data_IF_627275546625
#
_entry.id   IF_627275546625
#
_cell.length_a   1.000
_cell.length_b   1.000
_cell.length_c   1.000
_cell.angle_alpha   90.00
_cell.angle_beta   90.00
_cell.angle_gamma   90.00
#
_symmetry.space_group_name_H-M   'P 1'
#
loop_
_entity.id
_entity.type
_entity.pdbx_description
1 polymer ?
#
# COMPACT_ATOMS: atom_id res chain seq x y z
N UNK A 1 1.86 1.05 -16.91
CA UNK A 1 1.09 -0.14 -16.48
C UNK A 1 1.07 0.29 -15.03
N UNK A 2 0.90 0.99 -14.42
CA UNK A 2 1.44 0.89 -12.81
C UNK A 2 -0.49 1.59 -12.23
N UNK A 3 -0.40 1.40 -10.99
CA UNK A 3 -1.89 1.66 -10.10
C UNK A 3 -1.91 1.95 -8.81
N UNK A 4 -2.55 1.94 -8.08
CA UNK A 4 -2.81 2.18 -6.70
C UNK A 4 -4.09 1.70 -6.36
N UNK A 5 -4.60 1.36 -5.13
CA UNK A 5 -5.38 1.56 -4.10
C UNK A 5 -5.45 2.06 -3.23
N UNK A 6 -5.84 3.24 -2.50
CA UNK A 6 -5.86 3.67 -0.63
C UNK A 6 -7.53 3.25 -0.50
N UNK A 7 -7.11 2.94 1.09
CA UNK A 7 -8.56 2.30 1.52
C UNK A 7 -8.39 3.12 2.92
N UNK A 8 -9.44 3.49 3.11
CA UNK A 8 -9.70 4.04 5.00
C UNK A 8 -11.26 3.92 5.03
N UNK A 9 -10.52 2.91 6.20
CA UNK A 9 -12.27 1.98 6.84
C UNK A 9 -12.44 2.29 8.00
N UNK A 10 -11.27 3.46 8.16
CA UNK A 10 -11.43 4.11 9.85
C UNK A 10 -10.87 3.05 10.90
N UNK A 11 -11.86 1.89 11.15
CA UNK A 11 -10.93 0.74 12.18
C UNK A 11 -12.02 -0.49 11.45
N UNK A 12 -10.87 -1.64 10.93
CA UNK A 12 -11.88 -2.62 10.98
C UNK A 12 -11.39 -4.07 11.98
N UNK A 13 -12.18 -4.80 12.35
CA UNK A 13 -11.75 -5.84 13.37
C UNK A 13 -12.19 -7.47 12.59
N UNK A 14 -11.27 -8.19 12.35
CA UNK A 14 -11.23 -9.34 11.68
C UNK A 14 -10.98 -10.41 12.89
N UNK A 15 -10.93 -11.46 12.75
CA UNK A 15 -11.40 -12.56 13.31
C UNK A 15 -10.95 -14.23 12.72
N UNK A 16 -9.79 -14.70 12.92
CA UNK A 16 -8.95 -15.87 12.07
C UNK A 16 -8.60 -16.86 13.21
N UNK A 17 -8.99 -18.26 12.41
CA UNK A 17 -8.48 -19.51 12.92
C UNK A 17 -7.16 -19.19 12.69
N UNK A 18 -6.31 -19.66 13.78
CA UNK A 18 -4.40 -20.32 13.68
C UNK A 18 -4.79 -21.31 14.59
N UNK A 19 -3.64 -22.39 14.20
CA UNK A 19 -2.93 -23.19 15.10
C UNK A 19 -2.76 -22.93 16.32
N UNK A 20 -2.20 -23.28 17.31
CA UNK A 20 -1.48 -22.99 18.33
C UNK A 20 0.05 -23.00 17.99
N UNK A 21 0.60 -21.86 18.09
CA UNK A 21 2.10 -22.29 17.66
C UNK A 21 2.82 -21.95 19.01
N UNK A 22 3.99 -22.32 19.12
CA UNK A 22 5.04 -22.23 19.79
C UNK A 22 5.67 -21.58 20.64
N UNK A 23 4.90 -20.11 20.63
CA UNK A 23 4.48 -18.62 21.03
C UNK A 23 3.38 -18.90 20.93
N UNK A 24 2.60 -18.72 22.54
CA UNK A 24 1.14 -18.28 22.47
C UNK A 24 0.41 -16.76 21.92
N UNK A 25 -0.13 -16.44 20.74
CA UNK A 25 -0.09 -15.32 20.72
C UNK A 25 -1.07 -14.60 22.24
N UNK A 26 -0.71 -13.29 22.33
CA UNK A 26 -1.76 -12.29 23.74
C UNK A 26 -2.08 -11.02 23.06
N UNK A 27 -3.49 -10.92 23.76
CA UNK A 27 -4.32 -9.80 23.80
C UNK A 27 -2.73 -8.31 23.88
N UNK A 28 -3.18 -7.60 23.23
CA UNK A 28 -2.39 -6.76 23.32
C UNK A 28 -0.92 -6.74 22.56
N UNK A 29 -0.66 -7.31 21.80
CA UNK A 29 0.44 -7.38 20.43
C UNK A 29 0.05 -6.62 19.93
N UNK A 30 1.36 -6.13 19.23
CA UNK A 30 1.38 -5.05 18.67
C UNK A 30 1.75 -5.45 16.96
N UNK A 31 1.10 -6.55 15.85
CA UNK A 31 1.82 -6.48 14.94
C UNK A 31 2.82 -5.62 13.93
N UNK A 32 2.29 -4.71 14.01
CA UNK A 32 3.08 -2.96 13.18
C UNK A 32 2.45 -1.86 14.36
N UNK A 33 2.46 -0.74 13.38
CA UNK A 33 2.01 0.75 13.94
C UNK A 33 0.30 0.37 13.87
N UNK A 34 -0.48 -0.20 12.70
CA UNK A 34 -1.78 0.07 12.47
C UNK A 34 -2.93 -1.21 12.69
N UNK A 35 -1.90 -1.85 13.44
CA UNK A 35 -2.41 -3.56 13.99
C UNK A 35 -2.35 -4.22 15.03
N UNK A 36 -3.36 -4.30 15.43
CA UNK A 36 -3.26 -5.05 17.16
C UNK A 36 -4.03 -6.58 17.82
N UNK A 37 -3.52 -7.45 17.56
CA UNK A 37 -4.08 -8.52 18.49
C UNK A 37 -4.97 -7.99 20.00
N UNK A 38 -6.56 -7.90 19.79
CA UNK A 38 -7.19 -7.75 21.19
C UNK A 38 -8.01 -8.99 21.53
N UNK A 39 -8.18 -9.70 21.26
CA UNK A 39 -8.73 -11.16 21.89
C UNK A 39 -7.98 -12.17 20.84
N UNK A 40 -7.56 -13.31 21.74
CA UNK A 40 -7.65 -14.88 21.87
C UNK A 40 -8.34 -15.63 22.45
N UNK A 41 -8.63 -16.23 21.71
CA UNK A 41 -9.79 -17.38 22.34
C UNK A 41 -9.42 -18.85 21.86
N UNK A 42 -9.08 -20.01 23.09
CA UNK A 42 -8.98 -21.22 22.70
C UNK A 42 -10.06 -21.82 22.22
N UNK A 43 -10.02 -22.77 21.41
CA UNK A 43 -11.56 -23.17 21.06
C UNK A 43 -11.14 -25.08 22.09
N UNK A 44 -12.39 -25.53 22.18
CA UNK A 44 -12.69 -26.66 22.98
C UNK A 44 -11.53 -27.51 22.89
N UNK A 45 -11.08 -27.73 21.47
CA UNK A 45 -9.94 -29.40 21.12
C UNK A 45 -8.67 -28.28 22.04
N UNK A 46 -8.14 -27.81 22.34
CA UNK A 46 -7.20 -26.87 22.53
C UNK A 46 -5.77 -26.62 22.00
N UNK A 47 -6.31 -27.62 20.44
CA UNK A 47 -5.13 -26.91 19.33
C UNK A 47 -5.29 -25.68 18.25
N UNK A 48 -6.48 -25.41 18.53
CA UNK A 48 -6.67 -24.55 17.47
C UNK A 48 -7.13 -22.95 18.37
N UNK A 49 -6.70 -21.80 18.04
CA UNK A 49 -6.85 -20.44 18.34
C UNK A 49 -8.03 -19.60 17.53
N UNK A 50 -9.01 -18.85 17.97
CA UNK A 50 -9.78 -17.43 17.43
C UNK A 50 -8.72 -16.20 17.89
N UNK A 51 -7.91 -15.86 16.97
CA UNK A 51 -7.77 -14.26 17.15
C UNK A 51 -8.23 -13.64 16.29
N UNK A 52 -8.34 -12.39 17.14
CA UNK A 52 -9.22 -11.17 16.82
C UNK A 52 -7.86 -9.90 16.48
N UNK A 53 -8.45 -9.31 15.44
CA UNK A 53 -7.03 -8.43 15.27
C UNK A 53 -7.77 -7.17 14.69
N UNK A 54 -7.21 -6.04 15.40
CA UNK A 54 -8.18 -4.72 15.12
C UNK A 54 -6.93 -3.93 13.90
N UNK A 55 -7.50 -3.46 13.40
CA UNK A 55 -6.67 -2.60 11.73
C UNK A 55 -7.08 -1.28 12.16
N UNK A 56 -6.29 -0.53 12.36
CA UNK A 56 -6.42 1.27 12.15
C UNK A 56 -5.79 1.65 11.08
N UNK A 57 -6.87 2.84 10.17
CA UNK A 57 -6.68 2.90 9.16
C UNK A 57 -6.07 4.42 9.34
N UNK A 58 -5.14 5.03 8.45
CA UNK A 58 -4.22 6.35 8.67
C UNK A 58 -5.81 7.26 7.80
N UNK A 59 -5.97 8.30 8.09
CA UNK A 59 -7.11 8.74 7.49
C UNK A 59 -6.58 9.60 5.68
N UNK A 60 -7.33 9.32 5.33
CA UNK A 60 -6.63 9.63 3.37
C UNK A 60 -5.85 11.04 3.33
N UNK A 61 -6.63 12.23 3.95
CA UNK A 61 -6.29 13.37 4.21
C UNK A 61 -4.62 13.85 4.13
N UNK A 62 -3.69 13.07 4.89
CA UNK A 62 -2.74 12.47 5.39
C UNK A 62 -1.71 11.91 4.79
N UNK A 63 -2.26 10.90 3.82
CA UNK A 63 -1.55 10.06 2.90
C UNK A 63 -0.43 10.97 2.27
N UNK A 64 -0.57 11.98 1.35
CA UNK A 64 0.91 13.35 0.75
C UNK A 64 1.26 13.58 1.70
N UNK A 65 1.15 13.47 2.69
CA UNK A 65 1.82 14.60 3.87
C UNK A 65 2.96 13.50 4.67
N UNK A 66 2.76 12.06 4.71
CA UNK A 66 3.00 10.83 5.83
C UNK A 66 4.61 10.84 5.80
N UNK A 67 5.27 11.01 6.89
CA UNK A 67 6.65 11.10 6.72
C UNK A 67 7.19 9.35 7.38
N UNK A 68 6.26 8.47 7.66
CA UNK A 68 6.33 7.74 8.69
C UNK A 68 6.97 6.43 7.83
N UNK A 69 7.20 6.20 6.35
CA UNK A 69 7.20 5.19 5.90
C UNK A 69 8.73 4.18 6.04
N UNK A 70 9.96 5.35 6.16
CA UNK A 70 10.58 4.68 6.87
C UNK A 70 10.73 3.53 8.22
N UNK A 71 9.85 3.81 8.67
CA UNK A 71 9.49 3.09 9.98
C UNK A 71 9.00 1.97 9.81
N UNK A 72 8.18 1.86 8.57
CA UNK A 72 7.72 0.64 8.30
C UNK A 72 8.66 -0.61 8.01
N UNK A 73 9.69 0.18 6.77
CA UNK A 73 10.18 -0.75 5.85
C UNK A 73 11.48 -1.19 6.48
N UNK A 74 12.57 -2.24 6.77
CA UNK A 74 13.84 -2.62 7.20
C UNK A 74 14.65 -2.09 5.78
N UNK A 75 15.73 -2.10 6.29
CA UNK A 75 16.82 -1.07 5.45
C UNK A 75 17.13 -2.28 4.17
N UNK A 76 16.68 -3.60 3.67
CA UNK A 76 16.73 -4.26 3.03
C UNK A 76 15.33 -4.31 1.76
N UNK A 77 14.13 -3.97 2.71
CA UNK A 77 13.02 -3.46 1.74
C UNK A 77 12.75 -1.92 1.67
N UNK A 78 13.98 -0.76 2.08
CA UNK A 78 14.31 0.23 1.95
C UNK A 78 15.18 0.08 0.43
N UNK A 79 15.91 -0.27 0.62
CA UNK A 79 16.83 -0.30 -0.61
C UNK A 79 16.07 -1.30 -1.69
N UNK A 80 15.11 -1.93 -1.87
CA UNK A 80 14.09 -2.41 -2.97
C UNK A 80 12.89 -1.44 -3.33
N UNK A 81 13.06 -0.12 -2.23
CA UNK A 81 11.91 0.63 -2.58
C UNK A 81 12.16 1.34 -4.18
N UNK A 82 11.20 1.58 -5.14
CA UNK A 82 10.71 1.84 -6.82
C UNK A 82 10.35 3.04 -6.48
N UNK A 83 11.02 3.83 -7.86
CA UNK A 83 10.17 4.83 -7.94
C UNK A 83 8.52 4.83 -7.82
N UNK A 84 8.02 4.11 -8.47
CA UNK A 84 6.54 4.14 -8.35
C UNK A 84 5.62 4.68 -7.39
N UNK A 85 5.64 4.23 -6.16
CA UNK A 85 5.39 5.43 -4.96
C UNK A 85 5.31 6.68 -5.08
N UNK A 86 6.43 7.39 -5.28
CA UNK A 86 6.61 9.07 -4.84
C UNK A 86 5.95 9.86 -6.85
N UNK A 87 6.19 8.59 -7.58
CA UNK A 87 5.64 8.93 -9.09
C UNK A 87 4.56 9.41 -8.75
N UNK A 88 3.42 7.66 -8.35
CA UNK A 88 2.37 7.97 -8.27
C UNK A 88 1.54 9.19 -7.47
N UNK A 89 2.01 9.46 -6.26
CA UNK A 89 1.91 10.71 -5.72
C UNK A 89 2.17 11.97 -6.07
N UNK A 90 2.84 11.75 -7.06
CA UNK A 90 3.28 13.48 -7.66
C UNK A 90 2.60 13.29 -8.96
N UNK A 91 1.61 12.71 -9.56
CA UNK A 91 0.97 12.72 -10.73
C UNK A 91 -0.27 13.40 -10.52
N UNK A 92 -0.65 13.06 -9.15
CA UNK A 92 -1.64 14.04 -8.34
C UNK A 92 -1.91 15.31 -8.42
N UNK A 93 -0.93 16.12 -8.72
CA UNK A 93 -0.25 17.41 -8.41
C UNK A 93 -0.34 17.55 -10.07
N UNK A 94 -0.74 17.03 -11.25
CA UNK A 94 -0.30 17.24 -12.82
C UNK A 94 -2.01 17.49 -13.07
N UNK A 95 -2.22 18.62 -13.93
CA UNK A 95 -3.59 18.07 -14.71
C UNK A 95 -3.56 17.12 -15.74
N UNK A 96 -4.49 15.99 -15.41
CA UNK A 96 -4.96 14.51 -16.95
C UNK A 96 -4.94 15.60 -17.78
N UNK A 97 -4.17 15.55 -18.82
CA UNK A 97 -3.84 15.52 -20.40
C UNK A 97 -4.86 15.43 -20.79
N UNK A 98 -5.75 16.52 -22.03
CA UNK A 98 -6.65 16.21 -22.82
C UNK A 98 -6.34 15.58 -24.07
N UNK A 99 -5.39 15.70 -24.30
CA UNK A 99 -4.58 14.82 -25.39
C UNK A 99 -3.98 13.75 -24.67
N UNK A 100 -4.56 12.24 -25.67
CA UNK A 100 -3.52 11.09 -24.76
C UNK A 100 -2.37 10.80 -25.44
N UNK A 101 -2.01 12.00 -26.71
CA UNK A 101 -0.49 11.98 -27.17
C UNK A 101 0.44 12.58 -26.24
N UNK A 102 -0.08 13.46 -25.24
CA UNK A 102 0.60 14.50 -24.53
C UNK A 102 1.21 13.86 -23.73
N UNK A 103 2.60 13.54 -23.73
CA UNK A 103 4.00 13.23 -22.65
C UNK A 103 3.90 14.11 -21.64
N UNK A 104 4.14 13.66 -20.48
CA UNK A 104 4.15 14.67 -19.41
C UNK A 104 6.05 15.00 -19.56
N UNK A 105 6.37 16.45 -19.32
CA UNK A 105 7.61 17.03 -18.91
C UNK A 105 8.50 15.91 -17.65
N UNK A 106 9.14 15.52 -18.26
CA UNK A 106 10.17 14.58 -17.12
C UNK A 106 10.82 15.47 -16.46
N UNK A 107 11.27 16.46 -16.84
CA UNK A 107 11.80 17.48 -15.53
C UNK A 107 11.17 17.65 -14.55
N UNK A 108 9.86 18.18 -15.04
CA UNK A 108 9.06 18.90 -13.88
C UNK A 108 8.55 17.59 -13.07
N UNK A 109 8.28 16.22 -13.75
CA UNK A 109 7.42 15.38 -12.94
C UNK A 109 9.12 14.73 -12.05
N UNK A 110 9.85 14.62 -12.45
CA UNK A 110 11.30 14.57 -11.31
C UNK A 110 11.24 15.62 -10.17
N UNK A 111 11.23 16.93 -10.73
CA UNK A 111 10.89 17.70 -9.41
C UNK A 111 9.94 17.43 -7.99
N UNK A 112 8.68 16.88 -8.62
CA UNK A 112 7.64 16.98 -8.13
C UNK A 112 7.92 15.89 -7.38
N UNK A 113 8.26 14.25 -8.09
CA UNK A 113 8.46 13.48 -7.25
C UNK A 113 9.42 13.41 -6.43
N UNK A 114 10.72 14.03 -6.28
CA UNK A 114 11.59 14.41 -5.28
C UNK A 114 11.26 15.20 -3.99
N UNK A 115 10.22 16.09 -4.20
CA UNK A 115 9.35 16.66 -3.25
C UNK A 115 8.70 15.79 -2.40
N UNK A 116 7.75 14.79 -3.13
CA UNK A 116 7.57 13.34 -2.24
C UNK A 116 8.57 12.47 -1.84
N UNK A 117 9.32 12.14 -2.40
CA UNK A 117 10.68 11.35 -1.66
C UNK A 117 11.24 12.37 -0.44
N UNK A 118 11.01 13.51 -0.15
CA UNK A 118 11.22 14.40 0.78
C UNK A 118 10.37 14.39 2.15
N UNK A 119 9.16 14.55 1.44
CA UNK A 119 8.25 14.00 2.67
C UNK A 119 8.13 12.80 3.08
N UNK A 120 8.27 11.67 2.32
CA UNK A 120 8.57 10.25 2.83
C UNK A 120 9.40 10.13 2.98
N UNK A 121 10.64 10.82 3.33
CA UNK A 121 11.51 10.72 4.38
C UNK A 121 12.17 9.40 3.20
N UNK A 122 12.90 9.18 2.06
CA UNK A 122 13.41 8.20 1.16
C UNK A 122 14.40 9.11 0.28
N UNK A 123 14.89 8.19 -0.25
CA UNK A 123 16.43 8.63 -1.32
C UNK A 123 15.80 9.26 -1.94
N UNK A 124 15.81 10.14 -2.80
CA UNK A 124 15.87 10.46 -4.23
C UNK A 124 16.37 9.44 -5.45
N UNK A 125 17.38 8.92 -4.85
CA UNK A 125 17.55 8.17 -5.65
C UNK A 125 16.80 6.91 -6.22
N UNK A 126 16.03 6.61 -5.30
CA UNK A 126 14.84 5.57 -5.58
C UNK A 126 14.32 5.74 -7.05
N UNK A 127 14.21 6.92 -7.74
CA UNK A 127 13.80 7.56 -8.98
C UNK A 127 14.91 7.30 -10.04
N UNK A 128 14.44 6.28 -10.90
CA UNK A 128 15.40 6.11 -11.97
C UNK A 128 15.19 6.85 -13.56
N UNK A 129 15.75 7.29 -14.12
CA UNK A 129 15.60 7.83 -15.56
C UNK A 129 14.50 6.67 -16.34
N UNK A 130 14.47 5.61 -16.21
CA UNK A 130 13.50 4.28 -16.78
C UNK A 130 12.20 4.83 -16.26
N UNK A 131 12.04 4.82 -14.80
CA UNK A 131 10.84 5.11 -14.38
C UNK A 131 10.27 6.26 -14.61
N UNK A 132 11.10 7.63 -14.64
CA UNK A 132 10.60 8.63 -15.45
C UNK A 132 10.16 8.66 -16.50
N UNK A 133 11.01 8.04 -17.55
CA UNK A 133 10.27 7.84 -18.71
C UNK A 133 9.20 7.09 -18.99
N UNK A 134 8.74 5.54 -17.91
CA UNK A 134 8.09 4.94 -18.20
C UNK A 134 6.62 5.04 -17.74
N UNK A 135 6.96 6.26 -16.60
CA UNK A 135 5.63 7.02 -15.97
C UNK A 135 4.97 8.20 -17.14
N UNK A 136 6.15 9.48 -17.38
CA UNK A 136 6.13 10.66 -18.11
C UNK A 136 5.18 9.45 -19.56
N UNK A 137 5.44 8.85 -20.61
CA UNK A 137 4.67 7.87 -21.35
C UNK A 137 3.60 7.51 -21.25
N UNK A 138 3.40 6.79 -20.10
CA UNK A 138 2.29 6.01 -19.37
C UNK A 138 1.29 6.53 -18.83
N UNK A 139 1.86 7.84 -18.01
CA UNK A 139 0.36 8.29 -16.90
C UNK A 139 -0.42 8.90 -17.97
N UNK A 140 -1.73 8.17 -16.86
CA UNK A 140 -3.13 8.21 -17.16
C UNK A 140 -3.75 7.19 -18.59
N UNK A 141 -2.74 6.32 -18.97
CA UNK A 141 -3.28 5.31 -20.42
C UNK A 141 -3.70 4.23 -18.75
N UNK A 142 -5.23 3.89 -19.54
CA UNK A 142 -5.57 2.45 -18.49
C UNK A 142 -5.63 1.66 -19.70
N UNK A 143 -4.31 0.70 -18.73
CA UNK A 143 -3.95 -0.31 -19.22
C UNK A 143 -5.28 -2.06 -18.93
N UNK A 144 -5.87 -2.57 -19.44
CA UNK A 144 -6.96 -3.34 -19.62
C UNK A 144 -6.25 -4.34 -18.59
N UNK A 145 -5.15 -4.95 -18.42
CA UNK A 145 -4.77 -5.91 -17.61
C UNK A 145 -4.43 -5.15 -16.85
N UNK A 146 -3.98 -4.29 -16.06
CA UNK A 146 -3.83 -3.75 -14.79
C UNK A 146 -5.28 -3.36 -14.17
N UNK A 147 -5.78 -2.68 -14.77
CA UNK A 147 -7.53 -2.44 -14.61
C UNK A 147 -8.05 -4.10 -13.68
N UNK A 148 -7.82 -4.94 -14.59
CA UNK A 148 -8.07 -6.54 -14.33
C UNK A 148 -7.59 -6.91 -13.28
N UNK A 149 -6.00 -6.87 -12.86
CA UNK A 149 -5.46 -7.18 -11.43
C UNK A 149 -5.94 -6.01 -10.23
N UNK A 150 -5.69 -4.92 -10.75
CA UNK A 150 -6.35 -3.93 -9.36
C UNK A 150 -7.44 -4.33 -9.02
N UNK A 151 -8.67 -4.32 -9.95
CA UNK A 151 -10.36 -4.74 -9.48
C UNK A 151 -10.28 -6.34 -9.14
N UNK A 152 -9.22 -7.54 -9.21
CA UNK A 152 -9.14 -7.84 -8.39
C UNK A 152 -8.49 -8.11 -7.06
N UNK A 153 -7.59 -7.21 -6.62
CA UNK A 153 -7.24 -6.65 -5.64
C UNK A 153 -9.07 -5.92 -5.10
N UNK A 154 -9.17 -4.81 -5.50
CA UNK A 154 -10.10 -3.96 -4.76
C UNK A 154 -11.48 -5.29 -4.34
N UNK A 155 -11.79 -6.19 -5.03
CA UNK A 155 -12.77 -7.12 -5.26
C UNK A 155 -12.61 -7.93 -4.16
N UNK A 156 -11.40 -8.68 -3.84
CA UNK A 156 -11.08 -9.61 -3.21
C UNK A 156 -10.80 -8.66 -1.34
N UNK A 157 -10.57 -7.49 -1.62
CA UNK A 157 -10.25 -6.83 -0.29
C UNK A 157 -11.84 -6.63 0.53
N UNK A 158 -12.94 -6.27 -0.46
CA UNK A 158 -14.07 -6.30 -0.68
C UNK A 158 -14.82 -7.37 0.52
N UNK A 159 -14.82 -8.53 -0.22
CA UNK A 159 -15.02 -9.77 0.08
C UNK A 159 -14.28 -9.83 1.30
N UNK A 160 -13.19 -9.56 1.87
CA UNK A 160 -12.47 -9.80 2.86
C UNK A 160 -13.43 -8.85 3.86
N UNK A 161 -13.17 -7.59 4.03
CA UNK A 161 -14.25 -6.45 4.89
C UNK A 161 -15.45 -7.10 5.26
N UNK A 162 -16.09 -7.53 3.90
CA UNK A 162 -17.60 -8.11 4.70
C UNK A 162 -17.38 -9.36 5.30
N UNK A 163 -16.38 -9.83 5.23
CA UNK A 163 -16.32 -11.59 5.50
C UNK A 163 -15.51 -11.43 6.87
N UNK A 164 -15.24 -10.52 7.54
CA UNK A 164 -14.37 -9.70 8.85
C UNK A 164 -13.46 -11.30 9.15
N UNK A 165 -12.73 -11.57 8.35
CA UNK A 165 -11.92 -13.25 8.58
C UNK A 165 -10.35 -13.17 7.84
N UNK A 166 -10.31 -11.84 7.43
CA UNK A 166 -8.73 -11.25 7.25
C UNK A 166 -8.86 -10.03 7.26
N UNK A 167 -7.34 -9.19 7.42
CA UNK A 167 -7.35 -7.70 7.68
C UNK A 167 -7.55 -7.43 6.04
N UNK A 168 -8.06 -5.96 5.72
CA UNK A 168 -7.86 -5.55 4.18
C UNK A 168 -6.45 -4.97 3.96
N UNK A 169 -6.51 -4.26 2.85
CA UNK A 169 -5.32 -3.46 2.38
C UNK A 169 -5.38 -2.52 3.22
N UNK A 170 -4.02 -2.23 4.05
CA UNK A 170 -4.56 -1.17 5.10
C UNK A 170 -3.01 -0.27 4.89
N UNK A 171 -2.41 0.66 4.26
CA UNK A 171 -3.96 1.82 3.81
C UNK A 171 -3.58 2.03 1.88
N UNK A 172 -2.15 1.79 1.17
CA UNK A 172 -1.74 2.21 0.30
C UNK A 172 -0.93 0.92 -0.37
N UNK A 173 -1.78 0.36 -1.50
CA UNK A 173 -0.91 -0.47 -2.18
C UNK A 173 -0.81 0.47 -3.52
N UNK A 174 0.27 -0.05 -3.98
CA UNK A 174 1.05 0.58 -5.17
C UNK A 174 1.51 -0.43 -6.34
N UNK A 175 0.81 -0.88 -7.21
CA UNK A 175 1.06 -1.75 -8.30
C UNK A 175 2.22 -1.17 -9.58
N UNK A 176 2.98 -2.02 -9.64
CA UNK A 176 4.12 -2.06 -10.46
C UNK A 176 4.55 -3.29 -11.32
N UNK A 177 3.62 -3.08 -12.44
CA UNK A 177 2.94 -3.98 -13.73
C UNK A 177 4.70 -4.75 -14.36
N UNK A 178 5.12 -3.52 -14.44
CA UNK A 178 6.51 -3.76 -14.91
C UNK A 178 7.40 -5.14 -13.89
N UNK A 179 7.60 -5.15 -12.78
CA UNK A 179 8.09 -5.75 -11.51
C UNK A 179 6.98 -6.83 -11.42
N UNK A 180 5.97 -6.77 -11.40
CA UNK A 180 4.95 -7.83 -11.01
C UNK A 180 5.03 -7.68 -9.58
N UNK A 181 5.10 -6.62 -8.45
CA UNK A 181 5.13 -6.13 -7.20
C UNK A 181 3.99 -5.35 -6.91
N UNK A 182 3.31 -5.59 -5.89
CA UNK A 182 2.31 -4.76 -5.49
C UNK A 182 2.11 -4.41 -3.34
N UNK A 183 3.29 -3.56 -3.59
CA UNK A 183 4.06 -3.77 -2.03
C UNK A 183 2.59 -2.75 -1.74
N UNK A 184 2.31 -2.98 -0.11
CA UNK A 184 1.65 -2.20 0.52
C UNK A 184 2.17 -1.07 1.63
N UNK A 185 1.39 -0.32 1.67
CA UNK A 185 2.38 1.38 2.67
C UNK A 185 1.12 1.57 3.72
N UNK A 186 1.21 2.08 5.09
CA UNK A 186 0.80 2.28 5.70
C UNK A 186 0.68 3.77 6.06
N UNK A 187 0.76 4.83 4.99
CA UNK A 187 1.18 6.61 4.65
C UNK A 187 0.33 7.30 5.52
#
# INVERSE_FOLDING_TARGET
MFGYIFTDLIEHSSTKEHTVGNHPRQPGTKINEVKEVVKVDLKGDGETELVTIVDKFVPLSVIFSSSKLPLQLNKRQLKRLTGALPLILALFEFKRPTNPEEIIDTAQLLEKAEQVCDVLGVSRHVITEEDLRNFATQCYTEFSPVAAILGGFLAQDIIQFFGKKDSPINNCLIFDGLRSEAPIYFL
#
